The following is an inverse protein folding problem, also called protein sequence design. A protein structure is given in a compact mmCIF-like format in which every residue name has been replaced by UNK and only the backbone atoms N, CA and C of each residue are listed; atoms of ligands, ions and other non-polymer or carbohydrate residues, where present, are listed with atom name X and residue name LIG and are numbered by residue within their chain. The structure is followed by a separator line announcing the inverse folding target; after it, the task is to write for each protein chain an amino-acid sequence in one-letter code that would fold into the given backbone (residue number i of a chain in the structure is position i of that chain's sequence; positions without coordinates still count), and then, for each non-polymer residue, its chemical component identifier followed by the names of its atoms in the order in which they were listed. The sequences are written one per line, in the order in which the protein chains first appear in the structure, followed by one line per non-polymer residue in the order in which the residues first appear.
data_IF_734452887146
#
_entry.id   IF_734452887146
#
_cell.length_a   1.000
_cell.length_b   1.000
_cell.length_c   1.000
_cell.angle_alpha   90.00
_cell.angle_beta   90.00
_cell.angle_gamma   90.00
#
_symmetry.space_group_name_H-M   'P 1'
#
loop_
_entity.id
_entity.type
_entity.pdbx_description
1 polymer ?
#
# COMPACT_ATOMS: atom_id res chain seq x y z
N UNK A 1 14.82 -17.25 10.36
CA UNK A 1 15.87 -15.96 11.47
C UNK A 1 14.82 -14.87 10.37
N UNK A 2 14.09 -14.05 11.00
CA UNK A 2 13.65 -12.57 10.49
C UNK A 2 14.76 -11.57 9.81
N UNK A 3 14.72 -11.07 8.61
CA UNK A 3 15.44 -10.14 8.43
C UNK A 3 14.63 -8.65 7.64
N UNK A 4 14.71 -7.52 7.90
CA UNK A 4 14.28 -6.56 7.58
C UNK A 4 14.81 -5.73 7.32
N UNK A 5 15.09 -5.31 5.99
CA UNK A 5 15.76 -3.99 5.30
C UNK A 5 15.51 -2.82 5.67
N UNK A 6 15.81 -1.67 6.51
CA UNK A 6 15.78 -0.30 6.35
C UNK A 6 16.92 0.45 5.55
N UNK A 7 15.85 1.26 4.94
CA UNK A 7 17.05 2.56 4.31
C UNK A 7 16.42 3.56 5.01
N UNK A 8 17.87 4.38 5.43
CA UNK A 8 17.61 5.57 6.25
C UNK A 8 18.42 6.08 5.17
N UNK A 9 17.75 7.17 4.15
CA UNK A 9 19.01 8.23 3.72
C UNK A 9 18.11 9.84 4.37
N UNK A 10 19.02 10.61 5.29
CA UNK A 10 18.74 11.16 6.60
C UNK A 10 18.34 13.03 5.51
N UNK A 11 16.82 12.53 5.33
CA UNK A 11 15.91 13.47 5.41
C UNK A 11 15.27 13.62 6.90
N UNK A 12 15.09 14.35 7.48
CA UNK A 12 14.07 14.79 8.69
C UNK A 12 13.34 13.54 8.78
N UNK A 13 13.19 12.39 8.76
CA UNK A 13 11.95 11.66 8.93
C UNK A 13 11.07 11.65 9.29
N UNK A 14 10.17 12.52 8.72
CA UNK A 14 8.97 12.54 8.93
C UNK A 14 7.87 11.18 8.80
N UNK A 15 8.29 10.27 9.85
CA UNK A 15 7.52 9.04 9.74
C UNK A 15 6.33 8.87 9.82
N UNK A 16 5.60 8.81 8.81
CA UNK A 16 4.27 8.30 9.08
C UNK A 16 3.85 7.34 9.76
N UNK A 17 2.83 6.68 10.25
CA UNK A 17 2.14 6.00 10.93
C UNK A 17 1.60 5.17 10.48
N UNK A 18 1.75 3.76 10.52
CA UNK A 18 0.98 2.80 9.60
C UNK A 18 0.09 2.41 10.77
N UNK A 19 -1.46 2.56 10.31
CA UNK A 19 -2.11 2.03 10.85
C UNK A 19 -2.98 0.75 10.07
N UNK A 20 -3.20 -0.46 10.29
CA UNK A 20 -4.13 -1.11 9.66
C UNK A 20 -4.93 -1.50 10.59
N UNK A 21 -6.27 -1.79 9.36
CA UNK A 21 -7.96 -1.84 9.68
C UNK A 21 -8.45 -2.90 8.49
N UNK A 22 -8.98 -3.60 9.45
CA UNK A 22 -9.85 -4.61 8.06
C UNK A 22 -11.13 -4.06 7.87
N UNK A 23 -11.32 -4.73 7.05
CA UNK A 23 -12.20 -3.76 5.93
C UNK A 23 -13.93 -3.97 6.83
N UNK A 24 -14.68 -2.85 6.62
CA UNK A 24 -15.93 -2.32 7.28
C UNK A 24 -15.64 -2.37 8.72
N UNK A 25 -14.39 -2.74 9.37
CA UNK A 25 -13.98 -1.75 10.91
C UNK A 25 -13.88 -0.63 10.72
N UNK A 26 -14.90 0.56 11.46
CA UNK A 26 -14.88 1.87 11.29
C UNK A 26 -13.33 2.11 12.08
N UNK A 27 -12.73 3.54 11.82
CA UNK A 27 -11.56 3.94 12.15
C UNK A 27 -11.49 5.41 12.52
N UNK A 28 -11.00 5.78 13.58
CA UNK A 28 -11.02 7.48 13.99
C UNK A 28 -9.11 8.05 13.93
N UNK A 29 -9.32 8.62 12.94
CA UNK A 29 -7.47 9.28 13.00
C UNK A 29 -7.45 10.58 13.93
N UNK A 30 -6.96 10.63 14.51
CA UNK A 30 -6.72 11.66 15.37
C UNK A 30 -5.50 12.48 15.07
N UNK A 31 -6.06 14.76 15.33
CA UNK A 31 -4.90 15.04 15.08
C UNK A 31 -4.96 15.99 16.40
N UNK A 32 -4.23 16.49 16.96
CA UNK A 32 -3.69 17.15 18.23
C UNK A 32 -4.20 18.97 17.83
N UNK A 33 -4.98 19.48 18.11
CA UNK A 33 -5.21 20.91 18.07
C UNK A 33 -5.10 21.54 19.50
N UNK A 34 -4.49 22.50 19.30
CA UNK A 34 -4.00 23.54 20.32
C UNK A 34 -4.96 25.12 19.90
N UNK A 35 -5.52 25.74 20.90
CA UNK A 35 -5.98 26.78 20.70
C UNK A 35 -4.93 27.87 20.61
N UNK A 36 -5.33 28.39 19.38
CA UNK A 36 -4.26 29.77 19.18
C UNK A 36 -4.96 31.18 19.06
N UNK A 37 -4.53 32.14 19.06
CA UNK A 37 -5.06 33.45 18.90
C UNK A 37 -4.94 33.53 17.77
N UNK A 38 -3.61 33.37 16.88
CA UNK A 38 -3.68 33.52 15.84
C UNK A 38 -4.56 32.32 14.75
N UNK A 39 -4.70 33.06 13.52
CA UNK A 39 -5.83 32.66 12.19
C UNK A 39 -5.08 30.89 11.86
N UNK A 40 -4.77 29.90 12.89
CA UNK A 40 -4.53 28.61 12.55
C UNK A 40 -5.47 27.68 12.13
N UNK A 41 -5.74 26.94 10.96
CA UNK A 41 -7.04 26.07 10.83
C UNK A 41 -5.98 25.05 10.56
N UNK A 42 -6.63 23.77 10.83
CA UNK A 42 -6.58 22.50 10.82
C UNK A 42 -6.75 22.14 9.48
N UNK A 43 -6.05 20.69 8.62
CA UNK A 43 -6.78 19.96 7.34
C UNK A 43 -6.82 19.00 7.52
N UNK A 44 -7.93 18.02 7.03
CA UNK A 44 -7.14 16.56 6.61
C UNK A 44 -7.20 16.74 5.16
N UNK A 45 -6.31 16.06 4.61
CA UNK A 45 -6.38 15.91 2.95
C UNK A 45 -5.75 14.50 3.35
N UNK A 46 -6.29 13.23 2.07
CA UNK A 46 -5.79 11.98 1.67
C UNK A 46 -5.09 11.95 -0.13
N UNK A 47 -4.13 11.40 0.37
CA UNK A 47 -3.59 10.68 -0.67
C UNK A 47 -4.15 9.09 -1.14
N UNK A 48 -4.91 8.99 -2.44
CA UNK A 48 -4.79 7.37 -2.60
C UNK A 48 -4.11 7.48 -4.08
N UNK A 49 -3.47 6.19 -4.13
CA UNK A 49 -2.63 6.15 -5.31
C UNK A 49 -3.43 6.00 -6.54
N UNK A 50 -3.13 6.32 -7.53
CA UNK A 50 -3.90 7.02 -8.59
C UNK A 50 -4.66 7.66 -8.60
N UNK A 51 -5.33 8.61 -7.53
CA UNK A 51 -6.18 9.57 -7.44
C UNK A 51 -4.90 11.04 -7.42
N UNK A 52 -5.87 12.11 -7.59
CA UNK A 52 -5.16 13.75 -6.84
C UNK A 52 -5.63 13.86 -5.30
N UNK A 53 -5.07 14.80 -4.81
CA UNK A 53 -4.69 14.77 -3.53
C UNK A 53 -6.33 15.05 -3.15
N UNK A 54 -7.49 14.85 -1.57
CA UNK A 54 -8.25 15.11 -1.81
C UNK A 54 -8.78 15.86 -0.27
N UNK A 55 -9.14 17.12 -0.11
CA UNK A 55 -9.53 18.04 1.12
C UNK A 55 -11.10 16.83 1.68
N UNK A 56 -10.71 16.75 2.65
CA UNK A 56 -11.62 16.00 3.82
C UNK A 56 -12.33 16.87 4.47
N UNK A 57 -11.88 18.01 5.08
CA UNK A 57 -12.23 18.83 6.23
C UNK A 57 -11.46 19.91 6.62
N UNK A 58 -11.91 20.94 7.16
CA UNK A 58 -10.62 21.54 7.91
C UNK A 58 -11.62 22.58 9.52
N UNK A 59 -10.87 23.07 10.28
CA UNK A 59 -11.24 23.62 11.69
C UNK A 59 -11.42 24.68 11.56
N UNK A 60 -12.40 25.76 12.21
CA UNK A 60 -12.07 27.36 12.80
C UNK A 60 -11.23 27.07 14.06
N UNK A 61 -10.89 28.35 14.32
CA UNK A 61 -9.45 28.92 15.01
C UNK A 61 -10.12 29.10 16.57
N UNK A 62 -11.40 28.89 16.91
CA UNK A 62 -11.83 28.75 18.03
C UNK A 62 -12.55 27.32 18.58
N UNK A 63 -12.73 26.89 19.69
CA UNK A 63 -13.48 25.77 19.61
C UNK A 63 -14.70 26.15 19.39
N UNK A 64 -15.69 24.82 18.53
CA UNK A 64 -16.60 25.23 18.01
C UNK A 64 -16.96 23.44 17.33
N UNK A 65 -18.00 22.71 17.97
CA UNK A 65 -18.40 20.91 16.95
C UNK A 65 -18.92 21.72 15.60
N UNK A 66 -18.09 21.81 14.56
CA UNK A 66 -18.05 21.28 13.19
C UNK A 66 -17.93 20.41 12.62
N UNK A 67 -18.90 20.27 11.84
CA UNK A 67 -18.84 18.75 10.90
C UNK A 67 -18.73 19.02 9.76
N UNK A 68 -17.65 18.33 8.95
CA UNK A 68 -17.71 17.84 7.55
C UNK A 68 -17.90 16.68 7.17
N UNK A 69 -18.85 16.71 5.98
CA UNK A 69 -19.47 15.36 5.53
C UNK A 69 -19.66 15.11 4.42
N UNK A 70 -18.59 14.28 4.14
CA UNK A 70 -18.80 12.82 2.76
C UNK A 70 -19.23 11.48 3.18
N UNK A 71 -20.09 11.34 2.14
CA UNK A 71 -20.31 9.61 2.38
C UNK A 71 -19.07 8.54 2.97
N UNK A 72 -19.58 8.40 4.10
CA UNK A 72 -18.54 7.17 5.08
C UNK A 72 -17.22 8.17 5.30
N UNK A 73 -16.98 9.28 5.04
CA UNK A 73 -16.19 10.07 6.05
C UNK A 73 -16.80 11.45 6.49
N UNK A 74 -16.10 11.48 7.57
CA UNK A 74 -16.13 12.43 8.51
C UNK A 74 -15.36 13.48 9.10
N UNK A 75 -14.92 14.04 8.79
CA UNK A 75 -14.09 15.44 10.07
C UNK A 75 -15.03 16.12 10.77
N UNK A 76 -14.19 15.90 11.96
CA UNK A 76 -15.07 16.37 12.97
C UNK A 76 -13.94 17.21 14.22
N UNK A 77 -14.36 18.42 14.11
CA UNK A 77 -13.63 19.48 15.27
C UNK A 77 -14.09 19.20 16.98
N UNK A 78 -13.24 18.72 17.64
CA UNK A 78 -13.41 19.15 18.93
C UNK A 78 -12.61 19.74 20.20
N UNK A 79 -12.90 19.64 21.20
CA UNK A 79 -12.01 20.86 22.07
C UNK A 79 -10.65 19.90 22.16
N UNK A 80 -9.43 20.30 21.70
CA UNK A 80 -8.36 19.98 21.51
C UNK A 80 -7.66 19.08 20.78
N UNK A 81 -8.66 18.63 19.89
CA UNK A 81 -8.37 17.47 18.61
C UNK A 81 -9.66 17.53 17.79
N UNK A 82 -8.71 17.26 16.32
CA UNK A 82 -9.13 17.12 15.01
C UNK A 82 -9.27 16.12 14.38
N UNK A 83 -10.66 15.17 14.67
CA UNK A 83 -10.82 13.62 14.23
C UNK A 83 -11.21 13.75 12.70
N UNK A 84 -10.73 12.60 12.17
CA UNK A 84 -11.32 12.11 11.00
C UNK A 84 -12.15 10.16 10.98
N UNK A 85 -13.38 10.18 11.25
CA UNK A 85 -13.93 9.42 10.90
C UNK A 85 -14.22 8.90 9.88
N UNK A 86 -13.48 7.13 9.42
CA UNK A 86 -14.25 6.48 8.80
C UNK A 86 -15.01 5.50 8.82
N UNK A 87 -16.44 5.52 8.00
CA UNK A 87 -17.01 4.24 8.62
C UNK A 87 -17.09 2.75 7.13
N UNK A 88 -17.33 1.88 8.06
CA UNK A 88 -17.35 0.73 6.87
C UNK A 88 -16.42 1.25 5.64
N UNK A 89 -15.04 1.09 6.02
CA UNK A 89 -13.53 1.47 4.86
C UNK A 89 -13.12 0.04 4.07
N UNK A 90 -13.24 0.74 2.80
CA UNK A 90 -12.79 -0.45 1.99
C UNK A 90 -11.63 -0.09 1.13
N UNK A 91 -10.94 -1.82 0.54
CA UNK A 91 -9.23 -1.33 -0.06
C UNK A 91 -8.92 -0.38 -0.74
N UNK A 92 -9.94 0.04 -1.04
CA UNK A 92 -9.65 1.51 -2.00
C UNK A 92 -9.39 3.26 -1.37
N UNK A 93 -9.78 2.65 -0.11
CA UNK A 93 -9.93 3.46 1.10
C UNK A 93 -8.14 3.60 1.75
N UNK A 94 -7.44 2.81 1.52
CA UNK A 94 -6.27 2.83 1.51
C UNK A 94 -5.23 4.22 1.56
N UNK A 95 -4.14 4.37 1.80
CA UNK A 95 -3.66 5.80 1.04
C UNK A 95 -2.81 6.48 2.63
N UNK A 96 -2.32 7.49 2.09
CA UNK A 96 -1.58 8.04 3.30
C UNK A 96 -2.83 9.67 3.48
N UNK A 97 -3.07 9.68 4.75
CA UNK A 97 -3.68 10.69 5.64
C UNK A 97 -3.28 12.09 5.90
N UNK A 98 -2.89 13.15 6.16
CA UNK A 98 -2.70 14.24 6.45
C UNK A 98 -3.39 15.46 6.80
N UNK A 99 -3.12 15.67 8.71
CA UNK A 99 -3.12 16.27 9.33
C UNK A 99 -2.56 17.79 8.79
N UNK A 100 -2.94 18.65 8.53
CA UNK A 100 -1.99 19.86 7.92
C UNK A 100 -2.50 21.48 8.92
N UNK A 101 -1.90 22.12 9.20
CA UNK A 101 -1.31 23.64 10.05
C UNK A 101 -1.71 24.34 8.99
N UNK A 102 -2.46 25.06 9.05
CA UNK A 102 -2.17 26.08 7.90
C UNK A 102 -2.06 27.58 8.75
N UNK A 103 -1.08 28.22 7.86
CA UNK A 103 -0.63 29.75 9.23
C UNK A 103 -0.37 30.68 8.00
N UNK A 104 -1.21 32.08 7.83
CA UNK A 104 -1.32 32.85 6.55
C UNK A 104 -0.38 31.74 5.36
N UNK A 105 0.40 32.41 5.20
CA UNK A 105 1.59 30.99 4.12
C UNK A 105 2.17 30.17 4.20
N UNK A 106 2.16 29.56 5.17
CA UNK A 106 3.20 28.35 5.55
C UNK A 106 1.96 27.38 5.88
N UNK A 107 2.57 26.25 5.17
CA UNK A 107 1.52 25.14 5.24
C UNK A 107 2.82 23.53 6.45
N UNK A 108 2.03 23.19 7.59
CA UNK A 108 2.83 22.20 8.57
C UNK A 108 2.07 21.24 8.33
N UNK A 109 2.75 20.03 8.24
CA UNK A 109 2.16 18.50 7.99
C UNK A 109 2.79 18.38 9.18
N UNK A 110 1.36 17.81 10.33
CA UNK A 110 1.54 18.06 11.90
C UNK A 110 1.63 16.44 11.58
N UNK A 111 0.83 15.65 11.15
CA UNK A 111 0.76 14.24 11.64
C UNK A 111 0.60 13.40 9.77
N UNK A 112 1.27 12.28 9.74
CA UNK A 112 1.47 11.22 8.35
C UNK A 112 0.50 10.10 8.82
N UNK A 113 -0.56 9.45 8.46
CA UNK A 113 -1.12 8.28 8.79
C UNK A 113 -0.88 7.36 7.45
N UNK A 114 -0.38 6.39 7.11
CA UNK A 114 -0.54 5.32 6.60
C UNK A 114 -1.87 4.34 6.47
N UNK A 115 -3.19 4.27 6.13
CA UNK A 115 -3.77 3.51 6.95
C UNK A 115 -3.73 2.20 4.98
N UNK A 116 -3.84 1.56 5.99
CA UNK A 116 -3.62 -0.01 4.95
C UNK A 116 -4.81 -0.55 5.77
N UNK A 117 -5.84 -0.63 4.58
CA UNK A 117 -7.46 -1.19 4.57
C UNK A 117 -7.13 -2.59 4.36
N UNK A 118 -6.93 -3.94 5.02
CA UNK A 118 -6.72 -5.16 4.95
C UNK A 118 -8.21 -6.17 4.25
N UNK A 119 -8.56 -6.68 3.24
CA UNK A 119 -9.42 -7.31 3.20
C UNK A 119 -8.89 -8.26 3.59
N UNK A 120 -10.27 -9.72 3.89
CA UNK A 120 -10.33 -11.01 3.78
C UNK A 120 -9.33 -11.44 3.03
N UNK A 121 -8.17 -11.98 3.38
CA UNK A 121 -7.11 -12.70 2.30
C UNK A 121 -7.64 -13.49 0.87
N UNK A 122 -7.58 -12.55 -0.22
CA UNK A 122 -8.17 -13.94 -1.03
C UNK A 122 -7.31 -15.11 -0.84
N UNK A 123 -7.78 -15.99 -0.32
CA UNK A 123 -7.22 -17.55 -0.81
C UNK A 123 -6.48 -17.40 -2.25
N UNK A 124 -5.26 -17.07 -2.48
CA UNK A 124 -4.32 -17.42 -3.18
C UNK A 124 -3.98 -18.39 -3.07
N UNK A 125 -4.75 -19.59 -3.72
CA UNK A 125 -4.11 -20.68 -4.01
C UNK A 125 -3.48 -20.00 -5.31
N UNK A 126 -2.40 -19.55 -5.11
CA UNK A 126 -0.77 -20.10 -6.23
C UNK A 126 -0.59 -21.29 -5.42
N UNK A 127 -1.27 -22.35 -6.29
CA UNK A 127 -0.97 -23.82 -6.19
C UNK A 127 0.65 -23.34 -6.97
N UNK A 128 1.84 -22.74 -6.41
CA UNK A 128 3.16 -23.37 -6.75
C UNK A 128 3.07 -24.73 -7.19
N UNK A 129 2.22 -25.29 -8.59
CA UNK A 129 2.58 -27.12 -8.59
C UNK A 129 4.62 -26.37 -8.99
N UNK A 130 5.24 -26.64 -8.30
CA UNK A 130 6.19 -27.24 -7.92
C UNK A 130 6.27 -28.37 -9.16
N UNK A 131 5.91 -29.15 -9.89
CA UNK A 131 6.18 -30.07 -10.46
C UNK A 131 7.38 -31.05 -10.07
N UNK A 132 7.50 -32.05 -8.54
CA UNK A 132 8.48 -32.52 -8.01
C UNK A 132 8.63 -33.70 -9.17
N UNK A 133 10.26 -33.11 -10.20
CA UNK A 133 10.66 -33.13 -10.67
C UNK A 133 11.50 -34.78 -9.93
N UNK A 134 11.75 -35.84 -10.87
CA UNK A 134 11.92 -37.06 -10.25
C UNK A 134 13.71 -36.99 -10.03
N UNK A 135 14.19 -37.94 -8.72
CA UNK A 135 15.67 -37.76 -8.61
C UNK A 135 16.60 -37.95 -9.51
N UNK A 136 17.20 -36.60 -9.82
CA UNK A 136 17.90 -36.34 -10.34
C UNK A 136 19.59 -36.64 -10.68
N UNK A 137 19.84 -37.55 -11.47
CA UNK A 137 21.45 -37.72 -11.18
C UNK A 137 22.45 -36.94 -11.76
N UNK A 138 23.77 -37.11 -11.08
CA UNK A 138 24.81 -36.00 -11.03
C UNK A 138 25.12 -35.74 -13.01
N UNK A 139 24.76 -34.61 -13.61
CA UNK A 139 25.05 -34.25 -14.81
C UNK A 139 24.09 -34.31 -15.48
N UNK A 140 22.62 -34.06 -15.01
CA UNK A 140 21.80 -34.16 -15.77
C UNK A 140 21.06 -32.63 -15.23
N UNK A 141 20.73 -32.17 -16.98
CA UNK A 141 20.10 -30.93 -16.81
C UNK A 141 18.83 -31.15 -16.65
N UNK A 142 18.23 -29.82 -15.77
CA UNK A 142 16.84 -29.56 -15.12
C UNK A 142 16.04 -28.59 -16.02
N UNK A 143 14.82 -28.65 -15.99
CA UNK A 143 14.37 -27.41 -16.55
C UNK A 143 13.25 -27.24 -15.29
N UNK A 144 12.92 -25.42 -14.97
CA UNK A 144 12.47 -24.98 -14.17
C UNK A 144 11.45 -24.41 -14.51
N UNK A 145 9.71 -24.81 -14.45
CA UNK A 145 8.95 -23.84 -14.94
C UNK A 145 8.04 -22.95 -14.00
N UNK A 146 8.02 -22.12 -14.05
CA UNK A 146 6.92 -21.30 -13.06
C UNK A 146 5.64 -20.85 -14.12
N UNK A 147 4.30 -20.38 -13.37
CA UNK A 147 3.39 -20.56 -14.31
C UNK A 147 2.73 -19.17 -13.68
N UNK A 148 2.40 -18.74 -13.78
CA UNK A 148 1.99 -17.27 -13.32
C UNK A 148 0.54 -16.57 -14.54
N UNK A 149 -0.79 -16.38 -13.53
CA UNK A 149 -2.19 -15.88 -13.51
C UNK A 149 -2.04 -14.42 -13.19
N UNK A 150 -2.60 -13.89 -14.11
CA UNK A 150 -2.92 -12.51 -14.14
C UNK A 150 -4.07 -11.91 -14.63
N UNK A 151 -5.02 -11.21 -13.19
CA UNK A 151 -6.03 -10.14 -13.65
C UNK A 151 -5.73 -9.11 -14.31
N UNK A 152 -5.80 -8.91 -15.65
CA UNK A 152 -5.51 -7.93 -16.29
C UNK A 152 -7.08 -6.65 -15.72
N UNK A 153 -7.30 -6.21 -15.29
CA UNK A 153 -8.55 -5.16 -14.77
C UNK A 153 -7.60 -4.00 -15.24
N UNK A 154 -8.07 -3.40 -16.76
CA UNK A 154 -8.17 -2.36 -17.13
C UNK A 154 -6.58 -1.68 -17.10
N UNK A 155 -5.94 -1.54 -18.58
CA UNK A 155 -4.85 -1.21 -19.05
C UNK A 155 -4.35 0.51 -19.08
N UNK A 156 -4.29 1.24 -17.68
CA UNK A 156 -3.65 2.18 -17.42
C UNK A 156 -2.02 2.11 -17.10
N UNK A 157 -1.73 0.97 -17.08
CA UNK A 157 0.22 0.60 -16.91
C UNK A 157 -0.13 -0.69 -17.15
N UNK A 158 0.86 -0.67 -18.21
CA UNK A 158 1.44 -2.04 -18.79
C UNK A 158 1.92 -2.25 -17.34
N UNK A 159 1.56 -3.83 -16.76
CA UNK A 159 2.88 -4.36 -16.26
C UNK A 159 3.49 -5.43 -16.73
N UNK A 160 4.65 -5.01 -17.38
CA UNK A 160 5.62 -6.27 -17.56
C UNK A 160 5.74 -6.76 -16.33
N UNK A 161 5.61 -8.27 -16.35
CA UNK A 161 5.65 -9.20 -15.49
C UNK A 161 7.20 -9.69 -15.54
N UNK A 162 7.96 -9.17 -14.23
CA UNK A 162 9.27 -10.34 -14.33
C UNK A 162 9.43 -11.20 -13.38
N UNK A 163 9.77 -12.24 -13.98
CA UNK A 163 9.88 -13.58 -12.84
C UNK A 163 11.60 -13.23 -12.76
N UNK A 164 11.75 -13.46 -11.42
CA UNK A 164 12.88 -13.78 -10.85
C UNK A 164 13.07 -15.31 -10.75
N UNK A 165 14.10 -15.75 -11.02
CA UNK A 165 14.90 -17.33 -10.57
C UNK A 165 16.46 -17.36 -9.52
N UNK A 166 15.69 -17.90 -8.59
CA UNK A 166 16.74 -17.68 -7.04
C UNK A 166 17.32 -18.78 -6.95
N UNK A 167 18.84 -19.15 -6.62
CA UNK A 167 19.27 -20.75 -5.77
C UNK A 167 19.55 -20.17 -4.55
N UNK A 168 18.54 -21.48 -3.85
CA UNK A 168 19.32 -21.47 -2.62
C UNK A 168 20.44 -22.28 -2.04
N UNK A 169 21.82 -21.44 -1.91
CA UNK A 169 22.86 -22.09 -1.46
C UNK A 169 23.07 -22.49 0.01
N UNK A 170 23.26 -23.56 0.63
CA UNK A 170 23.28 -23.78 1.69
C UNK A 170 24.25 -22.85 2.78
N UNK A 171 25.10 -22.47 1.77
CA UNK A 171 26.16 -21.91 2.65
C UNK A 171 26.71 -20.15 1.85
N UNK A 172 25.20 -19.56 1.02
CA UNK A 172 25.59 -18.26 0.75
C UNK A 172 24.56 -17.54 1.22
N UNK A 173 25.42 -16.26 2.30
CA UNK A 173 24.02 -15.50 2.65
C UNK A 173 23.30 -14.57 1.88
N UNK A 174 23.42 -14.68 0.53
CA UNK A 174 22.86 -13.88 -0.44
C UNK A 174 22.14 -14.88 -1.37
N UNK A 175 20.57 -14.56 -1.70
CA UNK A 175 20.39 -15.40 -3.17
C UNK A 175 21.29 -15.25 -4.32
N UNK A 176 21.81 -16.06 -4.56
CA UNK A 176 22.34 -15.53 -6.40
C UNK A 176 21.01 -15.95 -7.08
N UNK A 177 21.11 -14.39 -8.28
CA UNK A 177 19.76 -14.18 -9.28
C UNK A 177 20.51 -15.20 -9.93
N UNK A 178 19.74 -16.05 -10.74
CA UNK A 178 20.49 -16.76 -11.57
C UNK A 178 19.58 -16.55 -13.08
N UNK A 179 19.15 -15.49 -13.51
CA UNK A 179 18.22 -15.66 -13.89
C UNK A 179 17.05 -14.20 -14.28
N UNK A 180 17.31 -13.40 -15.68
CA UNK A 180 16.34 -11.82 -15.03
C UNK A 180 15.22 -11.73 -16.61
N UNK A 181 15.48 -12.85 -17.66
CA UNK A 181 14.27 -12.31 -18.65
C UNK A 181 14.84 -14.00 -19.88
N UNK A 182 13.30 -14.51 -19.31
CA UNK A 182 13.17 -16.04 -20.24
C UNK A 182 12.09 -15.65 -21.36
N UNK A 183 12.42 -16.64 -22.36
CA UNK A 183 11.63 -17.17 -23.44
C UNK A 183 10.02 -17.03 -23.20
N UNK A 184 9.11 -15.89 -22.82
CA UNK A 184 7.63 -16.05 -22.48
C UNK A 184 6.68 -16.51 -22.71
N UNK A 185 6.35 -17.70 -22.87
CA UNK A 185 4.65 -18.26 -23.42
C UNK A 185 3.75 -17.80 -23.25
N UNK A 186 2.89 -16.44 -23.51
CA UNK A 186 2.04 -15.28 -22.63
C UNK A 186 0.83 -15.85 -23.66
N UNK A 187 -0.23 -16.78 -23.31
CA UNK A 187 -1.35 -16.89 -23.58
C UNK A 187 -2.48 -16.25 -23.16
N UNK A 188 -3.56 -15.74 -23.88
CA UNK A 188 -4.70 -14.80 -23.65
C UNK A 188 -5.91 -16.08 -23.74
N UNK A 189 -6.00 -16.39 -22.17
CA UNK A 189 -7.41 -17.38 -21.99
C UNK A 189 -8.22 -16.52 -21.66
N UNK A 190 -8.58 -15.23 -21.56
CA UNK A 190 -9.95 -14.56 -21.79
C UNK A 190 -9.48 -13.15 -22.09
N UNK A 191 -10.30 -12.25 -22.11
CA UNK A 191 -10.15 -10.73 -22.37
C UNK A 191 -9.83 -9.88 -21.19
N UNK A 192 -9.91 -10.84 -20.07
CA UNK A 192 -9.31 -10.37 -18.68
C UNK A 192 -7.95 -11.06 -18.04
N UNK A 193 -8.03 -12.27 -18.26
CA UNK A 193 -6.98 -13.22 -17.95
C UNK A 193 -6.05 -13.57 -18.96
N UNK A 194 -4.45 -13.40 -18.77
CA UNK A 194 -3.32 -13.52 -19.36
C UNK A 194 -2.58 -14.99 -18.13
N UNK A 195 -2.13 -15.66 -19.35
CA UNK A 195 -1.62 -16.79 -18.29
C UNK A 195 0.02 -17.36 -18.90
N UNK A 196 1.04 -16.79 -18.38
CA UNK A 196 2.58 -16.58 -18.73
C UNK A 196 3.40 -17.85 -17.95
N UNK A 197 3.93 -18.63 -19.03
CA UNK A 197 5.03 -19.95 -18.72
C UNK A 197 6.06 -19.22 -18.90
N UNK A 198 6.98 -19.19 -17.92
CA UNK A 198 8.57 -18.85 -17.89
C UNK A 198 9.41 -20.42 -17.87
N UNK A 199 10.25 -20.71 -18.58
CA UNK A 199 11.44 -21.58 -18.78
C UNK A 199 12.49 -20.99 -18.11
N UNK A 200 13.50 -21.89 -17.39
CA UNK A 200 14.76 -22.07 -17.36
C UNK A 200 15.81 -22.99 -17.47
#
# INVERSE_FOLDING_TARGET
SVSVCLFVSGCTEKTFVTQTVAVGQNVTLTCARHKSIHSETLHWIRLVSGNFPEFLGGTFTFDFDSVNTTPRITAKQEPGTFLLHISEPKPSDSGLYYCIKVKQFDMLFLTGIFLRIRGPEPEITSALHVASSDPVRPGDSVTLQCSVLSDSESDTCPRDHSVYWFRAGSDESHPNIIYTDGNNECEKRSDTVKSCVYHF
#
